data_IF_693225134073
#
_entry.id   IF_693225134073
#
_cell.length_a   1.000
_cell.length_b   1.000
_cell.length_c   1.000
_cell.angle_alpha   90.00
_cell.angle_beta   90.00
_cell.angle_gamma   90.00
#
_symmetry.space_group_name_H-M   'P 1'
#
loop_
_entity.id
_entity.type
_entity.pdbx_description
1 polymer ?
#
# COMPACT_ATOMS: atom_id res chain seq x y z
N UNK A 1 2.10 -15.55 10.54
CA UNK A 1 1.88 -14.25 9.80
C UNK A 1 0.46 -14.30 8.99
N UNK A 2 0.00 -13.13 9.06
CA UNK A 2 -1.60 -12.73 8.50
C UNK A 2 -1.77 -12.43 6.86
N UNK A 3 -2.30 -12.67 6.11
CA UNK A 3 -2.15 -11.85 5.03
C UNK A 3 -1.98 -10.59 4.63
N UNK A 4 -2.36 -9.39 5.72
CA UNK A 4 -2.81 -8.06 6.29
C UNK A 4 -0.93 -7.65 6.05
N UNK A 5 -0.57 -8.70 7.15
CA UNK A 5 0.76 -8.24 7.23
C UNK A 5 1.94 -8.59 6.46
N UNK A 6 1.80 -9.54 5.12
CA UNK A 6 2.14 -9.50 4.24
C UNK A 6 2.30 -8.30 3.43
N UNK A 7 1.23 -8.40 3.09
CA UNK A 7 1.01 -6.67 2.45
C UNK A 7 1.80 -5.90 2.80
N UNK A 8 1.68 -5.85 4.02
CA UNK A 8 2.41 -4.46 4.80
C UNK A 8 4.08 -4.99 4.50
N UNK A 9 3.96 -5.49 4.59
CA UNK A 9 6.04 -5.61 4.63
C UNK A 9 6.46 -5.48 2.70
N UNK A 10 5.48 -6.09 1.37
CA UNK A 10 5.11 -5.58 0.40
C UNK A 10 5.63 -4.17 0.42
N UNK A 11 4.47 -3.59 1.59
CA UNK A 11 4.46 -2.01 1.05
C UNK A 11 6.26 -1.13 1.40
N UNK A 12 6.16 -1.77 3.08
CA UNK A 12 7.51 -1.50 2.86
C UNK A 12 8.93 -1.62 2.44
N UNK A 13 8.96 -2.55 1.57
CA UNK A 13 10.20 -3.33 0.87
C UNK A 13 10.19 -2.69 -0.74
N UNK A 14 8.75 -1.77 -1.05
CA UNK A 14 8.62 -1.81 -2.10
C UNK A 14 9.70 -0.24 -2.20
N UNK A 15 10.52 -0.49 -3.49
CA UNK A 15 11.70 0.62 -3.63
C UNK A 15 10.68 1.83 -4.22
N UNK A 16 9.41 1.73 -4.59
CA UNK A 16 8.65 3.09 -5.46
C UNK A 16 7.33 2.58 -5.00
N UNK A 17 6.33 3.83 -4.93
CA UNK A 17 5.00 3.77 -5.09
C UNK A 17 3.99 2.32 -5.54
N UNK A 18 3.45 1.87 -4.65
CA UNK A 18 2.74 0.88 -5.00
C UNK A 18 1.52 0.86 -5.12
N UNK A 19 0.33 0.93 -6.29
CA UNK A 19 -0.41 1.11 -6.55
C UNK A 19 -1.68 0.01 -5.92
N UNK A 20 -2.93 -0.28 -5.72
CA UNK A 20 -3.92 -1.10 -5.65
C UNK A 20 -3.57 -1.97 -6.99
N UNK A 21 -3.41 -1.90 -7.57
CA UNK A 21 -3.38 -2.44 -9.27
C UNK A 21 -1.96 -3.51 -8.58
N UNK A 22 -0.83 -3.29 -8.89
CA UNK A 22 0.25 -3.41 -8.60
C UNK A 22 0.19 -4.68 -7.10
N UNK A 23 -0.52 -4.71 -6.24
CA UNK A 23 -0.57 -5.28 -4.88
C UNK A 23 -1.33 -6.38 -5.10
N UNK A 24 -2.38 -6.01 -6.20
CA UNK A 24 -3.14 -7.02 -6.02
C UNK A 24 -2.70 -7.88 -7.21
N UNK A 25 -1.74 -7.88 -8.13
CA UNK A 25 -1.05 -8.70 -8.89
C UNK A 25 0.49 -9.12 -8.32
N UNK A 26 0.56 -8.71 -6.73
CA UNK A 26 1.49 -9.71 -6.48
C UNK A 26 0.99 -10.23 -5.32
N UNK A 27 -0.46 -10.22 -5.18
CA UNK A 27 -0.96 -11.11 -4.18
C UNK A 27 -2.72 -11.05 -4.45
N UNK A 28 -2.49 -11.43 -6.14
CA UNK A 28 -3.73 -12.23 -6.51
C UNK A 28 -5.06 -13.04 -5.70
N UNK A 29 -4.45 -14.08 -4.59
CA UNK A 29 -4.98 -14.42 -3.41
C UNK A 29 -6.09 -13.42 -2.75
N UNK A 30 -5.50 -11.90 -2.60
CA UNK A 30 -6.23 -11.07 -1.95
C UNK A 30 -6.81 -10.05 -2.70
N UNK A 31 -8.52 -10.22 -2.24
CA UNK A 31 -9.47 -9.53 -3.39
C UNK A 31 -9.11 -7.69 -2.92
N UNK A 32 -9.38 -7.20 -4.06
CA UNK A 32 -9.01 -5.75 -4.31
C UNK A 32 -9.64 -4.93 -2.84
N UNK A 33 -10.74 -4.85 -3.02
CA UNK A 33 -12.01 -4.59 -1.75
C UNK A 33 -10.91 -4.49 -0.46
N UNK A 34 -10.55 -5.88 -0.13
CA UNK A 34 -9.62 -6.23 0.91
C UNK A 34 -8.59 -5.44 1.08
N UNK A 35 -7.19 -5.44 -0.22
CA UNK A 35 -6.39 -4.37 -0.12
C UNK A 35 -6.99 -2.76 0.39
N UNK A 36 -7.93 -2.28 -0.61
CA UNK A 36 -8.15 -1.21 -0.32
C UNK A 36 -8.57 -0.67 1.27
N UNK A 37 -9.54 -1.65 1.79
CA UNK A 37 -9.79 -1.73 3.18
C UNK A 37 -8.56 -1.28 4.10
N UNK A 38 -7.57 -2.38 3.57
CA UNK A 38 -6.35 -2.55 4.52
C UNK A 38 -5.55 -0.92 4.33
N UNK A 39 -5.17 -0.74 2.87
CA UNK A 39 -4.73 0.72 2.80
C UNK A 39 -5.66 1.42 3.52
N UNK A 40 -6.70 1.67 3.69
CA UNK A 40 -7.14 2.98 4.54
C UNK A 40 -6.98 2.59 5.86
N UNK A 41 -6.54 1.55 6.38
CA UNK A 41 -6.53 1.22 7.74
C UNK A 41 -5.03 2.01 8.08
N UNK A 42 -4.45 1.36 7.05
CA UNK A 42 -3.00 2.04 7.49
C UNK A 42 -2.78 3.08 7.06
N UNK A 43 -3.34 3.76 6.41
CA UNK A 43 -3.61 5.92 6.10
C UNK A 43 -4.09 6.14 7.35
N UNK A 44 -5.27 5.64 8.13
CA UNK A 44 -5.56 5.98 9.28
C UNK A 44 -4.55 6.26 10.40
N UNK A 45 -4.03 4.72 10.45
CA UNK A 45 -2.64 4.37 10.88
C UNK A 45 -1.83 5.06 10.96
N UNK A 46 -1.10 5.74 10.26
CA UNK A 46 -0.13 6.44 9.78
C UNK A 46 1.06 5.79 9.14
N UNK A 47 0.64 4.99 9.16
CA UNK A 47 1.22 3.96 9.07
C UNK A 47 1.74 3.76 7.16
N UNK A 48 1.23 4.42 6.40
CA UNK A 48 1.81 4.43 4.66
C UNK A 48 0.86 5.70 4.54
N UNK A 49 1.40 6.46 3.40
CA UNK A 49 1.13 7.96 3.05
C UNK A 49 0.48 7.69 1.65
N UNK A 50 -0.95 7.35 1.46
CA UNK A 50 -1.56 7.85 0.57
C UNK A 50 -1.41 8.79 -0.28
N UNK A 51 -0.51 9.29 -1.72
CA UNK A 51 -0.51 10.20 -2.16
C UNK A 51 -1.68 10.05 -3.22
N UNK A 52 -3.10 11.24 -2.73
CA UNK A 52 -3.85 11.06 -3.70
C UNK A 52 -4.08 12.17 -4.41
N UNK A 53 -3.74 11.96 -5.40
CA UNK A 53 -4.05 13.37 -6.57
C UNK A 53 -3.73 12.45 -7.68
N UNK A 54 -5.63 11.98 -8.38
CA UNK A 54 -5.68 11.00 -9.41
C UNK A 54 -4.40 10.32 -9.84
N UNK A 55 -4.46 9.20 -9.46
CA UNK A 55 -3.20 8.04 -9.76
C UNK A 55 -1.97 8.52 -9.99
N UNK A 56 -1.19 8.82 -8.53
CA UNK A 56 0.16 8.50 -8.07
C UNK A 56 0.76 8.44 -6.69
N UNK A 57 0.88 7.36 -6.07
CA UNK A 57 1.22 7.85 -4.78
C UNK A 57 2.87 7.72 -5.43
N UNK A 58 4.11 8.50 -4.52
CA UNK A 58 4.93 9.34 -5.20
C UNK A 58 5.79 8.46 -3.37
N UNK A 59 6.17 7.34 -3.42
CA UNK A 59 7.52 7.52 -1.99
C UNK A 59 8.65 9.09 -2.69
N UNK A 60 8.22 9.62 -1.84
CA UNK A 60 9.45 10.68 -1.56
C UNK A 60 9.58 11.18 -0.02
N UNK A 61 10.82 9.86 0.49
CA UNK A 61 11.56 10.51 1.50
C UNK A 61 11.89 11.80 1.10
N UNK A 62 11.77 12.78 1.75
CA UNK A 62 11.85 14.14 1.98
C UNK A 62 12.37 14.64 3.43
N UNK A 63 13.63 14.85 3.89
CA UNK A 63 14.62 15.32 5.05
C UNK A 63 13.96 16.99 4.81
N UNK A 64 13.43 17.16 6.03
CA UNK A 64 13.30 18.70 6.25
C UNK A 64 11.58 19.10 5.63
#
# INVERSE_FOLDING_TARGET
>A
MTAKDDIYQTILHAVRPLTIADLQAEHPAVARRTLQRWLRQFTAAGKVRAQGGRTRAALCDCPL
#
